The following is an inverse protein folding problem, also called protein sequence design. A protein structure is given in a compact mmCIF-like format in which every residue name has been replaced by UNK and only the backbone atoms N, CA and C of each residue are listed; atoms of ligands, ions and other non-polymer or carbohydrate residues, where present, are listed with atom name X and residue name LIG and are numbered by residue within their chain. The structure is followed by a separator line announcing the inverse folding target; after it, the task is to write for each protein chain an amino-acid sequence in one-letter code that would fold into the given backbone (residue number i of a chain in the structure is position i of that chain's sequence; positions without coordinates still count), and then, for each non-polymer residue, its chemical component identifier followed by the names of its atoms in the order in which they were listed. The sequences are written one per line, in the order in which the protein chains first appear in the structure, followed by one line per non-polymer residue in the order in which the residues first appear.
data_IF_995056879250
#
_entry.id   IF_995056879250
#
_cell.length_a   1.000
_cell.length_b   1.000
_cell.length_c   1.000
_cell.angle_alpha   90.00
_cell.angle_beta   90.00
_cell.angle_gamma   90.00
#
_symmetry.space_group_name_H-M   'P 1'
#
loop_
_entity.id
_entity.type
_entity.pdbx_description
1 polymer ?
#
# COMPACT_ATOMS: atom_id res chain seq x y z
N UNK A 1 -6.80 17.16 -26.41
CA UNK A 1 -5.36 17.28 -27.15
C UNK A 1 -4.82 15.68 -27.12
N UNK A 2 -3.76 15.26 -27.50
CA UNK A 2 -3.15 13.60 -28.15
C UNK A 2 -2.68 13.35 -26.71
N UNK A 3 -2.83 11.78 -26.69
CA UNK A 3 -2.72 11.55 -25.61
C UNK A 3 -2.02 10.05 -25.53
N UNK A 4 -1.27 9.56 -24.79
CA UNK A 4 -0.22 8.45 -25.28
C UNK A 4 0.14 7.77 -23.68
N UNK A 5 -0.65 6.44 -23.19
CA UNK A 5 -0.28 5.61 -22.12
C UNK A 5 1.17 5.17 -22.28
N UNK A 6 1.79 5.54 -20.75
CA UNK A 6 2.83 4.54 -20.56
C UNK A 6 3.21 3.85 -19.89
N UNK A 7 3.58 2.79 -20.65
CA UNK A 7 3.44 1.11 -19.58
C UNK A 7 4.72 1.46 -18.48
N UNK A 8 4.02 0.61 -17.22
CA UNK A 8 4.36 0.38 -16.23
C UNK A 8 4.58 -0.45 -15.66
N UNK A 9 5.33 -1.27 -14.68
CA UNK A 9 5.16 -2.44 -14.36
C UNK A 9 5.54 -2.39 -12.97
N UNK A 10 5.05 -3.42 -11.88
CA UNK A 10 5.25 -3.76 -10.59
C UNK A 10 4.74 -2.49 -9.87
N UNK A 11 3.69 -1.92 -10.29
CA UNK A 11 2.96 -1.12 -9.44
C UNK A 11 1.57 -1.20 -8.92
N UNK A 12 1.69 -2.69 -9.10
CA UNK A 12 0.21 -3.20 -7.90
C UNK A 12 0.43 -3.48 -6.38
N UNK A 13 -0.21 -2.91 -5.91
CA UNK A 13 -1.06 -3.50 -4.56
C UNK A 13 -2.46 -4.17 -4.49
N UNK A 14 -1.85 -5.61 -3.88
CA UNK A 14 -2.69 -6.18 -3.69
C UNK A 14 -3.46 -6.87 -2.36
N UNK A 15 -4.79 -6.71 -2.10
CA UNK A 15 -5.38 -6.83 -0.88
C UNK A 15 -6.13 -8.10 -0.94
N UNK A 16 -6.71 -8.83 0.06
CA UNK A 16 -7.98 -9.78 0.96
C UNK A 16 -8.63 -8.92 0.17
N UNK A 17 -9.44 -10.03 -0.51
CA UNK A 17 -11.16 -9.92 -1.08
C UNK A 17 -12.35 -11.07 -0.97
N UNK A 18 -13.05 -10.89 -0.08
CA UNK A 18 -14.13 -12.04 0.02
C UNK A 18 -15.46 -11.66 -0.55
N UNK A 19 -15.81 -12.86 -1.23
CA UNK A 19 -17.48 -12.59 -2.11
C UNK A 19 -17.99 -13.05 -1.03
N UNK A 20 -19.63 -12.12 -0.91
CA UNK A 20 -20.39 -12.98 -0.54
C UNK A 20 -21.05 -13.65 -0.62
N UNK A 21 -21.33 -14.86 0.72
CA UNK A 21 -21.33 -16.71 0.54
C UNK A 21 -20.36 -17.04 0.39
N UNK A 22 -19.27 -16.69 0.96
CA UNK A 22 -18.06 -17.32 0.82
C UNK A 22 -17.45 -18.26 2.33
N UNK A 23 -17.42 -19.45 2.00
CA UNK A 23 -16.75 -19.69 2.96
C UNK A 23 -15.44 -19.36 3.48
N UNK A 24 -15.51 -18.63 4.84
CA UNK A 24 -14.21 -18.71 5.02
C UNK A 24 -13.05 -19.76 5.49
N UNK A 25 -11.97 -19.71 5.57
CA UNK A 25 -11.00 -20.77 5.40
C UNK A 25 -9.89 -20.37 6.87
N UNK A 26 -9.03 -20.60 7.21
CA UNK A 26 -8.03 -20.23 8.13
C UNK A 26 -6.80 -19.70 7.27
N UNK A 27 -6.57 -19.89 5.84
CA UNK A 27 -5.81 -18.60 5.09
C UNK A 27 -6.69 -17.22 4.88
N UNK A 28 -8.19 -17.12 5.17
CA UNK A 28 -8.34 -15.98 4.86
C UNK A 28 -8.51 -15.12 5.77
N UNK A 29 -8.37 -16.29 7.60
CA UNK A 29 -8.49 -15.28 8.55
C UNK A 29 -7.12 -15.04 8.65
N UNK A 30 -5.83 -15.65 8.06
CA UNK A 30 -4.48 -15.18 8.70
C UNK A 30 -3.85 -13.74 7.44
N UNK A 31 -5.03 -13.75 6.48
CA UNK A 31 -4.68 -12.63 6.14
C UNK A 31 -5.37 -11.37 6.17
N UNK A 32 -6.68 -11.73 6.89
CA UNK A 32 -7.23 -10.61 7.13
C UNK A 32 -6.66 -10.09 8.76
N UNK A 33 -6.40 -11.14 9.32
CA UNK A 33 -5.47 -10.62 10.42
C UNK A 33 -4.24 -10.30 10.30
N UNK A 34 -3.46 -10.53 9.11
CA UNK A 34 -2.37 -9.95 8.55
C UNK A 34 -1.15 -10.96 9.30
N UNK A 35 -1.28 -12.31 9.89
CA UNK A 35 -0.63 -13.25 10.13
C UNK A 35 0.51 -13.53 8.73
N UNK A 36 -0.42 -13.40 8.02
CA UNK A 36 0.67 -13.37 6.41
C UNK A 36 1.04 -11.85 5.37
N UNK A 37 1.89 -11.64 5.91
CA UNK A 37 2.34 -10.33 5.14
C UNK A 37 1.89 -10.09 4.08
N UNK A 38 1.88 -11.17 2.93
CA UNK A 38 1.09 -11.21 1.70
C UNK A 38 -0.27 -11.08 1.06
N UNK A 39 -0.71 -10.28 0.57
CA UNK A 39 -2.02 -9.55 0.35
C UNK A 39 -2.83 -9.68 1.79
N UNK A 40 -2.46 -9.43 2.66
CA UNK A 40 -2.84 -8.65 4.06
C UNK A 40 -3.01 -7.10 3.42
N UNK A 41 -4.05 -6.58 4.24
CA UNK A 41 -4.35 -5.42 3.99
C UNK A 41 -3.19 -4.27 5.04
N UNK A 42 -1.96 -4.83 5.96
CA UNK A 42 -1.84 -4.56 6.92
C UNK A 42 -0.48 -3.66 6.02
N UNK A 43 0.70 -4.27 4.83
CA UNK A 43 1.63 -3.14 4.74
C UNK A 43 1.08 -2.29 3.83
N UNK A 44 -0.56 -2.13 3.71
CA UNK A 44 -1.13 -1.03 3.01
C UNK A 44 -1.39 0.08 4.33
N UNK A 45 -1.97 -0.87 5.67
CA UNK A 45 -1.86 0.16 6.57
C UNK A 45 -0.86 0.93 7.47
N UNK A 46 0.29 0.28 7.52
CA UNK A 46 1.77 0.62 7.70
C UNK A 46 2.63 1.55 7.15
N UNK A 47 1.96 1.67 5.78
CA UNK A 47 2.51 3.03 4.73
C UNK A 47 1.53 3.91 5.11
N UNK A 48 0.28 3.42 5.28
CA UNK A 48 -0.69 4.58 5.62
C UNK A 48 -0.32 5.60 6.55
N UNK A 49 -0.27 4.76 8.04
CA UNK A 49 -0.23 5.61 8.84
C UNK A 49 1.57 5.75 8.50
N UNK A 50 2.61 5.30 8.01
CA UNK A 50 3.52 5.85 8.05
C UNK A 50 3.77 7.85 7.45
N UNK A 51 2.48 7.56 6.66
CA UNK A 51 2.53 8.64 6.10
C UNK A 51 1.26 10.11 6.43
N UNK A 52 0.29 9.61 7.44
CA UNK A 52 -0.91 9.79 8.10
C UNK A 52 -0.07 10.40 9.71
N UNK A 53 1.03 10.64 9.94
CA UNK A 53 1.22 11.23 11.16
C UNK A 53 0.99 12.47 11.20
N UNK A 54 0.24 13.02 11.00
CA UNK A 54 -0.79 14.29 11.04
C UNK A 54 -1.68 14.47 10.32
N UNK A 55 -1.94 14.13 9.04
CA UNK A 55 -2.93 14.07 8.48
C UNK A 55 -3.96 13.56 7.43
N UNK A 56 -5.36 13.86 7.50
CA UNK A 56 -6.74 13.23 6.90
C UNK A 56 -7.06 12.74 5.60
N UNK A 57 -5.96 13.78 4.81
CA UNK A 57 -6.12 14.08 3.46
C UNK A 57 -5.19 13.23 2.43
N UNK A 58 -5.47 13.17 0.93
CA UNK A 58 -4.89 12.28 0.42
C UNK A 58 -3.51 12.14 0.22
N UNK A 59 -2.42 11.45 0.24
CA UNK A 59 -1.17 11.94 0.52
C UNK A 59 -0.35 11.42 -0.42
N UNK A 60 0.79 12.21 -1.11
CA UNK A 60 1.51 11.52 -2.28
C UNK A 60 2.93 11.38 -1.45
N UNK A 61 3.80 10.68 -1.46
CA UNK A 61 5.54 10.48 -0.63
C UNK A 61 6.19 9.97 -2.09
N UNK A 62 7.84 10.77 -1.74
CA UNK A 62 8.19 10.82 -3.01
C UNK A 62 8.22 11.09 -4.07
N UNK A 63 8.46 10.54 -5.43
CA UNK A 63 8.59 11.53 -6.70
C UNK A 63 9.16 12.77 -6.91
N UNK A 64 10.14 12.45 -6.69
CA UNK A 64 11.12 13.14 -6.70
C UNK A 64 11.71 13.26 -8.56
N UNK A 65 11.76 14.54 -8.38
CA UNK A 65 11.79 14.90 -10.35
C UNK A 65 13.22 15.51 -10.75
N UNK A 66 13.86 15.18 -11.48
CA UNK A 66 15.22 15.70 -12.05
C UNK A 66 14.89 14.82 -13.14
N UNK A 67 16.21 15.71 -13.73
CA UNK A 67 16.59 15.22 -15.82
C UNK A 67 17.69 14.73 -15.75
N UNK A 68 17.84 13.27 -15.88
CA UNK A 68 19.13 12.56 -16.50
C UNK A 68 19.61 12.80 -17.97
N UNK A 69 18.97 13.71 -18.81
CA UNK A 69 19.62 14.13 -19.51
C UNK A 69 18.72 15.13 -20.48
N UNK A 70 18.71 15.97 -21.54
CA UNK A 70 18.18 17.01 -22.11
C UNK A 70 17.07 16.43 -22.53
N UNK A 71 16.60 14.97 -23.05
CA UNK A 71 15.33 14.65 -23.13
C UNK A 71 14.56 13.71 -22.20
N UNK A 72 15.40 13.04 -21.58
CA UNK A 72 14.76 12.32 -20.52
C UNK A 72 14.74 12.58 -19.08
N UNK A 73 13.62 12.84 -18.42
CA UNK A 73 12.93 12.43 -16.79
C UNK A 73 13.13 11.77 -16.09
N UNK A 74 13.73 11.82 -14.90
CA UNK A 74 13.50 10.57 -13.90
C UNK A 74 12.69 11.21 -12.83
N UNK A 75 11.61 10.37 -12.72
CA UNK A 75 11.02 10.85 -11.52
C UNK A 75 11.19 9.05 -10.47
N UNK A 76 11.07 9.35 -9.27
CA UNK A 76 11.75 8.53 -8.33
C UNK A 76 10.56 7.53 -7.81
N UNK A 77 10.49 6.63 -7.15
CA UNK A 77 9.58 5.81 -6.78
C UNK A 77 8.61 6.65 -5.87
N UNK A 78 7.18 6.29 -5.76
CA UNK A 78 6.27 6.88 -4.52
C UNK A 78 5.14 6.68 -4.64
N UNK A 79 4.57 6.94 -3.59
CA UNK A 79 3.31 6.24 -2.99
C UNK A 79 2.05 7.28 -2.79
N UNK A 80 1.01 6.93 -3.17
CA UNK A 80 -0.13 7.37 -3.25
C UNK A 80 -0.89 6.86 -2.05
N UNK A 81 -1.41 7.42 -1.31
CA UNK A 81 -2.04 7.20 0.18
C UNK A 81 -3.33 7.72 0.61
N UNK A 82 -4.72 6.44 -0.06
CA UNK A 82 -6.05 7.63 0.08
C UNK A 82 -6.27 6.65 1.53
N UNK A 83 -8.16 7.12 1.76
CA UNK A 83 -8.60 6.90 2.97
C UNK A 83 -8.45 5.06 3.11
N UNK A 84 -9.07 4.53 2.30
CA UNK A 84 -9.10 2.93 1.51
C UNK A 84 -8.13 2.34 0.69
N UNK A 85 -7.52 3.07 0.73
CA UNK A 85 -6.38 2.52 -0.65
C UNK A 85 -5.14 2.53 -0.66
N UNK A 86 -4.18 2.33 -1.54
CA UNK A 86 -2.73 2.38 -1.26
C UNK A 86 -1.68 1.98 -2.70
N UNK A 87 -1.68 2.91 -3.57
CA UNK A 87 -1.33 2.76 -4.77
C UNK A 87 0.16 2.97 -4.98
N UNK A 88 0.85 2.18 -5.57
CA UNK A 88 3.04 2.44 -6.07
C UNK A 88 2.79 2.47 -7.20
N UNK A 89 3.56 3.90 -7.52
CA UNK A 89 4.31 4.13 -8.75
C UNK A 89 5.98 3.92 -8.29
N UNK A 90 5.92 2.87 -9.28
CA UNK A 90 7.50 2.50 -9.44
C UNK A 90 8.90 4.13 -10.23
N UNK A 91 9.71 3.71 -10.00
CA UNK A 91 10.97 5.09 -10.76
C UNK A 91 10.14 4.67 -11.80
N UNK A 92 9.98 6.13 -12.92
CA UNK A 92 9.77 6.27 -14.32
C UNK A 92 10.89 7.08 -14.81
N UNK A 93 11.35 6.54 -15.99
CA UNK A 93 11.88 7.24 -17.11
C UNK A 93 10.99 7.49 -18.12
N UNK A 94 10.72 8.41 -17.73
CA UNK A 94 9.63 9.42 -19.27
C UNK A 94 10.74 10.45 -20.27
N UNK A 95 10.22 9.79 -20.94
CA UNK A 95 10.91 10.68 -22.94
C UNK A 95 9.65 10.65 -22.94
N UNK A 96 9.57 12.39 -23.06
CA UNK A 96 7.90 13.28 -23.87
C UNK A 96 8.09 12.61 -25.15
N UNK A 97 6.94 12.70 -25.54
CA UNK A 97 6.52 13.13 -26.53
C UNK A 97 7.16 13.87 -27.87
N UNK A 98 8.52 13.15 -29.12
CA UNK A 98 8.97 14.04 -30.56
C UNK A 98 7.97 15.30 -30.46
N UNK A 99 6.85 14.90 -30.77
CA UNK A 99 6.04 16.06 -31.59
C UNK A 99 5.49 17.07 -30.49
N UNK A 100 6.03 16.90 -29.00
CA UNK A 100 5.42 17.67 -27.97
C UNK A 100 6.42 18.67 -28.03
N UNK A 101 5.65 20.33 -27.68
CA UNK A 101 6.38 21.32 -26.94
C UNK A 101 6.41 21.45 -25.94
N UNK A 102 5.13 21.57 -25.47
CA UNK A 102 4.37 21.48 -24.07
C UNK A 102 4.06 20.41 -23.41
N UNK A 103 4.10 19.57 -21.95
CA UNK A 103 2.79 18.41 -21.96
C UNK A 103 3.26 18.34 -20.07
N UNK A 104 1.75 17.77 -20.03
CA UNK A 104 1.82 16.54 -18.69
C UNK A 104 1.92 15.56 -18.87
N UNK A 105 2.72 14.78 -17.64
CA UNK A 105 2.33 13.54 -17.19
C UNK A 105 1.30 13.24 -16.37
N UNK A 106 0.60 12.35 -15.99
CA UNK A 106 -0.90 12.28 -15.35
C UNK A 106 -0.83 10.93 -14.67
N UNK A 107 -1.36 10.50 -13.45
CA UNK A 107 -1.70 9.40 -13.03
C UNK A 107 -2.94 8.80 -12.97
N UNK A 108 -3.45 7.81 -13.46
CA UNK A 108 -4.85 7.18 -13.12
C UNK A 108 -4.65 6.25 -11.98
N UNK A 109 -5.71 6.03 -10.88
CA UNK A 109 -5.64 5.39 -9.98
C UNK A 109 -6.75 4.44 -10.25
N UNK A 110 -6.37 3.34 -10.65
CA UNK A 110 -7.29 2.20 -11.13
C UNK A 110 -7.70 0.86 -9.52
N UNK A 111 -8.68 0.01 -9.89
CA UNK A 111 -9.00 -0.83 -8.66
C UNK A 111 -9.92 -1.76 -9.46
N UNK A 112 -9.50 -3.19 -9.20
CA UNK A 112 -10.20 -4.30 -9.80
C UNK A 112 -9.75 -5.00 -9.14
N UNK A 113 -10.93 -6.18 -9.52
CA UNK A 113 -10.60 -7.49 -8.31
C UNK A 113 -10.31 -8.54 -9.53
N UNK A 114 -9.25 -8.77 -8.80
CA UNK A 114 -8.35 -9.92 -9.00
C UNK A 114 -8.02 -11.46 -8.95
N UNK A 115 -7.33 -11.98 -9.87
CA UNK A 115 -6.89 -13.58 -9.18
C UNK A 115 -7.69 -14.23 -8.65
N UNK A 116 -8.89 -14.67 -10.04
CA UNK A 116 -10.02 -15.53 -9.89
C UNK A 116 -9.18 -17.15 -9.33
N UNK A 117 -9.92 -17.70 -8.54
CA UNK A 117 -9.79 -18.93 -8.10
C UNK A 117 -11.24 -19.36 -7.66
N UNK A 118 -10.89 -21.17 -7.80
CA UNK A 118 -12.14 -21.46 -7.21
C UNK A 118 -12.75 -21.58 -5.83
N UNK A 119 -13.35 -20.56 -5.71
CA UNK A 119 -14.08 -20.52 -4.06
C UNK A 119 -15.36 -21.46 -3.45
N UNK A 120 -15.65 -22.23 -2.44
CA UNK A 120 -16.73 -22.56 -2.00
C UNK A 120 -17.92 -21.30 -1.69
N UNK A 121 -18.76 -21.11 -2.44
CA UNK A 121 -19.93 -20.41 -2.28
C UNK A 121 -21.18 -20.99 -1.90
N UNK A 122 -21.90 -20.57 -0.86
CA UNK A 122 -22.83 -21.50 -0.69
C UNK A 122 -24.26 -20.93 -1.20
N UNK A 123 -24.78 -22.64 -1.95
CA UNK A 123 -26.05 -22.03 -2.53
C UNK A 123 -26.95 -22.04 -1.88
N UNK A 124 -28.12 -21.23 -2.27
CA UNK A 124 -29.40 -21.69 -1.11
C UNK A 124 -30.50 -22.52 -1.87
N UNK A 125 -30.27 -23.31 -3.01
CA UNK A 125 -31.15 -24.29 -3.39
C UNK A 125 -30.60 -25.60 -3.33
N UNK A 126 -29.16 -25.58 -3.14
CA UNK A 126 -28.70 -27.37 -2.61
C UNK A 126 -28.39 -27.49 -1.39
N UNK A 127 -28.58 -25.96 -0.93
CA UNK A 127 -28.05 -25.67 0.85
C UNK A 127 -26.30 -26.59 0.64
N UNK A 128 -25.87 -26.47 0.40
CA UNK A 128 -24.66 -26.50 -0.12
C UNK A 128 -23.12 -25.84 -0.54
N UNK A 129 -21.86 -25.36 -0.13
CA UNK A 129 -21.18 -25.03 -0.72
C UNK A 129 -20.77 -25.67 -1.95
N UNK A 130 -20.57 -24.71 -2.93
CA UNK A 130 -20.12 -25.44 -3.88
C UNK A 130 -18.77 -24.18 -4.86
N UNK A 131 -17.77 -24.99 -5.51
CA UNK A 131 -16.64 -24.26 -5.74
C UNK A 131 -17.10 -23.94 -7.17
N UNK A 132 -16.67 -22.36 -6.98
CA UNK A 132 -17.24 -21.12 -8.00
C UNK A 132 -16.49 -20.07 -8.60
N UNK A 133 -15.66 -20.05 -9.44
CA UNK A 133 -14.92 -18.98 -10.25
C UNK A 133 -15.21 -17.81 -9.79
N UNK A 134 -14.24 -17.37 -8.45
CA UNK A 134 -14.72 -15.32 -8.21
C UNK A 134 -13.55 -15.06 -7.70
N UNK A 135 -13.06 -13.96 -7.69
CA UNK A 135 -12.08 -12.73 -7.49
C UNK A 135 -11.73 -13.35 -6.25
N UNK A 136 -10.35 -13.05 -5.85
CA UNK A 136 -9.63 -13.22 -4.41
C UNK A 136 -9.16 -12.48 -3.66
N UNK A 137 -9.06 -11.32 -5.09
CA UNK A 137 -8.16 -10.00 -4.17
C UNK A 137 -8.87 -8.73 -4.94
N UNK A 138 -8.67 -7.69 -4.47
CA UNK A 138 -8.88 -6.73 -4.92
C UNK A 138 -7.34 -5.53 -5.09
N UNK A 139 -7.18 -5.59 -6.41
CA UNK A 139 -5.36 -4.77 -6.26
C UNK A 139 -6.19 -3.21 -6.96
N UNK A 140 -4.90 -2.85 -6.31
CA UNK A 140 -4.88 -1.22 -6.63
C UNK A 140 -3.63 -0.67 -7.68
N UNK A 141 -3.51 -0.55 -8.88
CA UNK A 141 -3.14 -0.29 -9.60
C UNK A 141 -2.84 1.10 -10.45
N UNK A 142 -1.61 1.86 -10.47
CA UNK A 142 -1.13 3.14 -11.21
C UNK A 142 -0.66 2.90 -12.73
N UNK A 143 -1.79 3.45 -13.60
CA UNK A 143 -1.21 4.03 -15.30
C UNK A 143 -0.98 5.60 -15.05
N UNK A 144 0.21 5.70 -15.78
CA UNK A 144 0.87 6.59 -16.62
C UNK A 144 0.39 7.17 -17.83
N UNK A 145 -0.18 8.50 -18.02
CA UNK A 145 -0.26 9.60 -19.44
C UNK A 145 0.66 9.98 -19.65
N UNK A 146 0.91 10.42 -20.87
CA UNK A 146 1.59 11.88 -20.91
C UNK A 146 -0.05 12.52 -21.83
N UNK A 147 -0.02 13.66 -22.25
CA UNK A 147 -0.60 14.73 -22.55
C UNK A 147 0.40 15.59 -23.07
N UNK A 148 0.21 15.98 -24.57
CA UNK A 148 0.96 16.82 -24.54
C UNK A 148 0.59 17.57 -25.92
N UNK A 149 0.77 18.86 -26.08
CA UNK A 149 0.69 20.14 -27.18
C UNK A 149 2.12 20.20 -28.15
N UNK A 150 1.57 19.86 -29.30
CA UNK A 150 2.98 21.09 -30.65
C UNK A 150 2.66 22.46 -30.41
N UNK A 151 2.00 22.93 -29.74
CA UNK A 151 1.93 24.48 -29.83
C UNK A 151 2.01 24.90 -28.43
N UNK A 152 2.23 26.37 -28.22
CA UNK A 152 2.33 26.80 -26.60
C UNK A 152 1.21 26.68 -25.44
N UNK A 153 0.58 26.39 -24.59
CA UNK A 153 -0.31 26.23 -23.72
C UNK A 153 -0.43 24.27 -23.72
N UNK A 154 -0.14 24.57 -21.64
CA UNK A 154 0.25 23.45 -21.26
C UNK A 154 -1.83 22.79 -21.63
N UNK A 155 -1.61 21.68 -21.40
CA UNK A 155 -2.95 20.37 -21.49
C UNK A 155 -3.03 20.49 -20.02
N UNK A 156 -4.57 20.82 -19.77
CA UNK A 156 -5.18 20.79 -18.02
C UNK A 156 -5.46 19.16 -17.81
N UNK A 157 -5.30 19.11 -16.21
CA UNK A 157 -5.54 17.89 -15.61
C UNK A 157 -6.64 17.23 -16.15
N UNK A 158 -6.65 16.25 -16.76
CA UNK A 158 -7.85 14.95 -17.55
C UNK A 158 -8.47 14.90 -15.98
N UNK A 159 -10.02 14.86 -16.06
CA UNK A 159 -11.03 14.45 -15.01
C UNK A 159 -10.43 12.93 -14.47
N UNK A 160 -10.31 12.89 -13.00
CA UNK A 160 -10.58 11.56 -12.19
C UNK A 160 -8.50 11.34 -12.62
N UNK A 161 -7.86 11.99 -13.27
CA UNK A 161 -6.24 11.91 -13.28
C UNK A 161 -5.63 12.77 -12.01
N UNK A 162 -4.55 12.32 -11.78
CA UNK A 162 -3.58 13.25 -10.83
C UNK A 162 -2.42 13.54 -11.37
N UNK A 163 -2.60 15.10 -11.89
CA UNK A 163 -0.84 15.80 -12.16
C UNK A 163 0.09 15.06 -11.48
N UNK A 164 1.46 14.84 -12.49
CA UNK A 164 2.46 14.31 -11.93
C UNK A 164 3.25 15.79 -12.15
N UNK A 165 3.89 15.74 -13.25
CA UNK A 165 4.59 16.82 -13.59
C UNK A 165 3.91 17.69 -15.10
N UNK A 166 4.67 18.96 -15.26
CA UNK A 166 4.42 19.44 -16.15
C UNK A 166 6.25 19.90 -17.09
N UNK A 167 5.63 19.09 -18.04
CA UNK A 167 7.53 19.65 -18.91
C UNK A 167 7.36 20.77 -20.51
N UNK A 168 8.21 21.78 -20.24
CA UNK A 168 8.43 22.47 -21.57
C UNK A 168 9.68 22.68 -22.11
N UNK A 169 9.68 22.19 -23.50
CA UNK A 169 10.93 22.37 -24.79
C UNK A 169 11.33 23.40 -25.41
N UNK A 170 12.11 23.29 -26.04
CA UNK A 170 12.53 24.82 -26.63
C UNK A 170 12.04 25.01 -28.07
N UNK A 171 11.80 23.33 -28.39
CA UNK A 171 11.19 23.76 -29.91
C UNK A 171 10.22 22.10 -29.86
N UNK A 172 9.27 21.82 -30.57
CA UNK A 172 9.18 20.88 -31.05
C UNK A 172 10.42 20.22 -31.35
N UNK A 173 10.44 18.33 -30.80
CA UNK A 173 11.44 17.40 -30.99
C UNK A 173 13.08 18.75 -30.38
N UNK A 174 12.85 19.56 -29.59
CA UNK A 174 14.01 20.00 -28.71
C UNK A 174 14.19 19.20 -27.12
N UNK A 175 15.16 20.10 -26.99
CA UNK A 175 15.59 19.54 -25.18
C UNK A 175 14.19 20.43 -24.66
N UNK A 176 14.25 19.80 -23.12
CA UNK A 176 13.84 19.93 -22.21
C UNK A 176 14.25 21.34 -21.64
N UNK A 177 13.70 22.38 -21.18
CA UNK A 177 13.90 23.50 -20.69
C UNK A 177 13.11 24.01 -19.41
N UNK A 178 11.69 23.71 -18.80
CA UNK A 178 11.58 23.57 -17.61
C UNK A 178 10.57 22.21 -17.72
N UNK A 179 11.24 21.80 -16.16
CA UNK A 179 9.98 20.48 -15.50
C UNK A 179 9.85 21.30 -14.26
N UNK A 180 8.11 21.55 -14.17
CA UNK A 180 7.49 21.53 -12.78
C UNK A 180 6.71 20.30 -12.42
N UNK A 181 6.88 20.03 -11.07
CA UNK A 181 6.02 18.99 -10.44
C UNK A 181 4.91 19.97 -10.23
N UNK A 182 3.49 18.91 -10.52
CA UNK A 182 2.51 19.53 -9.88
C UNK A 182 1.60 18.86 -9.32
N UNK A 183 2.28 17.47 -8.85
CA UNK A 183 2.07 16.71 -7.46
C UNK A 183 2.46 17.13 -6.39
N UNK A 184 1.31 17.42 -5.38
CA UNK A 184 2.06 17.57 -4.08
C UNK A 184 1.98 16.97 -3.16
N UNK A 185 3.69 16.58 -2.85
CA UNK A 185 4.32 15.78 -2.12
C UNK A 185 4.58 16.16 -0.47
N UNK A 186 4.40 15.23 0.19
CA UNK A 186 4.32 15.51 1.10
C UNK A 186 6.24 15.03 1.30
N UNK A 187 6.96 16.19 1.68
CA UNK A 187 8.59 15.45 2.29
C UNK A 187 8.51 15.90 4.00
N UNK A 188 9.08 14.27 4.64
CA UNK A 188 9.09 14.38 5.59
C UNK A 188 9.91 15.04 6.44
N UNK A 189 10.93 15.83 5.44
CA UNK A 189 12.23 16.17 5.81
C UNK A 189 12.13 17.28 6.93
N UNK A 190 10.68 17.25 7.55
CA UNK A 190 10.87 18.23 8.99
C UNK A 190 9.40 17.37 9.68
N UNK A 191 9.47 16.15 10.02
CA UNK A 191 9.64 15.65 11.40
C UNK A 191 10.96 15.90 12.13
N UNK A 192 11.22 17.07 12.59
CA UNK A 192 11.72 17.37 13.92
C UNK A 192 10.42 17.80 14.60
N UNK A 193 10.51 16.71 16.23
CA UNK A 193 10.23 16.42 17.27
C UNK A 193 8.73 16.93 17.37
N UNK A 194 8.22 16.31 18.40
CA UNK A 194 6.72 16.53 18.65
C UNK A 194 5.67 16.14 17.34
N UNK A 195 5.65 14.97 17.04
CA UNK A 195 4.34 13.98 17.23
C UNK A 195 3.57 13.90 18.66
N UNK A 196 2.60 14.73 19.31
CA UNK A 196 2.23 14.18 20.56
C UNK A 196 1.55 13.22 19.73
N UNK A 197 1.94 11.74 19.81
CA UNK A 197 0.78 10.65 19.78
C UNK A 197 0.25 10.26 20.99
N UNK A 198 -0.67 9.60 20.91
CA UNK A 198 -1.75 9.49 22.25
C UNK A 198 -1.13 9.21 23.64
N UNK A 199 -1.54 10.18 24.89
CA UNK A 199 -0.84 10.22 25.44
C UNK A 199 -0.85 9.02 26.92
N UNK A 200 -1.72 7.75 25.90
CA UNK A 200 -1.68 6.56 26.72
C UNK A 200 -0.40 5.64 26.06
N UNK A 201 0.63 6.09 24.84
CA UNK A 201 1.71 5.36 24.27
C UNK A 201 2.94 5.77 25.34
N UNK A 202 3.14 5.16 26.67
CA UNK A 202 3.99 5.07 27.73
C UNK A 202 5.44 6.00 27.51
N UNK A 203 5.74 5.18 26.28
CA UNK A 203 7.46 6.35 25.85
C UNK A 203 7.17 5.29 24.48
N UNK A 204 7.82 6.18 23.37
CA UNK A 204 8.55 6.01 22.39
C UNK A 204 9.01 6.76 21.85
N UNK A 205 10.27 7.64 22.07
CA UNK A 205 10.85 8.67 21.91
C UNK A 205 11.34 8.38 20.68
N UNK A 206 11.12 7.23 19.38
CA UNK A 206 11.71 7.44 18.23
C UNK A 206 10.57 6.73 17.33
N UNK A 207 10.51 6.95 15.73
CA UNK A 207 10.10 6.45 14.86
C UNK A 207 10.48 5.04 14.53
N UNK A 208 11.71 5.00 15.41
CA UNK A 208 12.16 3.56 15.38
C UNK A 208 12.06 2.42 15.88
N UNK A 209 11.45 3.15 17.46
CA UNK A 209 10.74 2.52 18.43
C UNK A 209 9.25 2.37 18.04
N UNK A 210 8.47 3.21 17.03
CA UNK A 210 6.92 2.95 17.03
C UNK A 210 7.31 1.55 15.82
N UNK A 211 8.08 2.07 14.98
CA UNK A 211 8.34 0.81 13.87
C UNK A 211 8.60 -0.80 14.55
N UNK A 212 9.53 -0.80 15.60
CA UNK A 212 10.27 -1.61 16.21
C UNK A 212 8.90 -2.22 17.09
N UNK A 213 7.92 -1.44 17.72
CA UNK A 213 6.74 -1.90 18.86
C UNK A 213 5.69 -2.24 17.70
N UNK A 214 5.66 -1.82 16.72
CA UNK A 214 4.89 -2.31 15.56
C UNK A 214 5.15 -3.73 14.64
N UNK A 215 6.42 -3.96 14.91
CA UNK A 215 7.33 -5.41 14.82
C UNK A 215 6.85 -6.36 15.73
N UNK A 216 7.21 -6.35 17.08
CA UNK A 216 6.96 -6.52 17.73
C UNK A 216 5.51 -7.09 18.30
N UNK A 217 4.53 -5.87 17.68
CA UNK A 217 3.15 -6.73 18.16
C UNK A 217 2.66 -6.98 17.08
N UNK A 218 3.19 -7.19 15.88
CA UNK A 218 2.95 -8.37 14.59
C UNK A 218 3.60 -9.44 15.44
N UNK A 219 5.10 -9.96 15.49
CA UNK A 219 5.07 -10.80 16.26
C UNK A 219 4.82 -11.62 17.14
N UNK A 220 4.18 -10.88 18.43
CA UNK A 220 3.50 -10.72 18.97
C UNK A 220 1.94 -11.85 19.06
N UNK A 221 1.13 -12.27 17.73
CA UNK A 221 0.34 -12.61 17.36
C UNK A 221 0.38 -14.36 17.53
N UNK A 222 1.74 -14.50 17.64
CA UNK A 222 1.74 -15.86 18.09
C UNK A 222 1.47 -16.41 19.21
N UNK A 223 1.58 -15.29 20.09
CA UNK A 223 1.10 -15.81 21.23
C UNK A 223 -0.57 -14.87 21.96
N UNK A 224 -1.39 -15.39 22.72
CA UNK A 224 -2.33 -14.63 23.27
C UNK A 224 -1.84 -14.37 24.80
N UNK A 225 -1.75 -13.10 24.82
CA UNK A 225 -1.60 -12.32 26.57
C UNK A 225 -2.50 -12.69 27.78
N UNK A 226 -2.19 -12.84 28.64
CA UNK A 226 -2.85 -13.06 29.39
C UNK A 226 -3.25 -11.35 30.25
N UNK A 227 -4.40 -11.39 31.12
CA UNK A 227 -4.64 -10.39 32.07
C UNK A 227 -3.93 -10.79 33.15
N UNK A 228 -3.14 -9.70 33.83
CA UNK A 228 -2.49 -10.13 34.99
C UNK A 228 -3.33 -9.73 36.53
N UNK A 229 -3.31 -10.55 37.57
CA UNK A 229 -4.24 -10.49 39.25
C UNK A 229 -2.63 -9.11 39.35
N UNK A 230 -3.79 -8.62 40.41
CA UNK A 230 -2.92 -7.65 41.12
C UNK A 230 -1.15 -7.86 41.68
N UNK A 231 -0.29 -7.75 41.63
CA UNK A 231 0.75 -8.23 41.83
C UNK A 231 1.71 -9.48 40.85
N UNK A 232 1.04 -9.61 39.87
CA UNK A 232 1.86 -10.86 38.71
C UNK A 232 1.88 -9.73 37.41
N UNK A 233 2.74 -10.50 36.73
CA UNK A 233 3.11 -9.84 35.47
C UNK A 233 1.84 -10.71 34.33
N UNK A 234 1.93 -9.78 33.34
CA UNK A 234 0.83 -10.56 31.90
C UNK A 234 2.30 -11.53 31.56
N UNK A 235 1.77 -12.81 31.00
CA UNK A 235 2.28 -13.99 30.55
C UNK A 235 2.09 -13.92 29.24
N UNK A 236 2.64 -14.63 27.69
CA UNK A 236 2.50 -14.75 26.47
C UNK A 236 2.30 -15.71 26.58
N UNK A 237 0.97 -16.24 26.23
CA UNK A 237 -0.02 -17.89 26.24
C UNK A 237 0.67 -18.53 24.29
N UNK A 238 1.62 -19.18 23.62
CA UNK A 238 1.70 -20.22 22.69
C UNK A 238 1.16 -20.95 22.72
N UNK A 239 0.14 -21.76 21.47
CA UNK A 239 -0.37 -23.14 21.30
C UNK A 239 0.19 -24.04 20.30
N UNK A 240 0.40 -25.08 20.34
CA UNK A 240 0.93 -25.72 19.50
C UNK A 240 0.28 -27.48 19.60
N UNK A 241 0.04 -27.70 18.36
CA UNK A 241 -0.92 -29.09 18.19
C UNK A 241 -0.02 -30.23 17.84
N UNK A 242 0.17 -31.61 18.02
CA UNK A 242 0.59 -32.78 17.75
C UNK A 242 -0.76 -34.03 18.36
N UNK A 243 -1.42 -34.23 16.48
CA UNK A 243 -1.95 -34.89 16.37
C UNK A 243 -3.52 -34.29 16.87
N UNK A 244 -4.47 -35.12 17.98
CA UNK A 244 -5.38 -35.02 18.74
C UNK A 244 -5.34 -33.68 19.80
N UNK A 245 -3.99 -33.96 20.35
CA UNK A 245 -3.85 -33.09 21.37
C UNK A 245 -3.03 -31.41 20.99
N UNK A 246 -3.73 -30.52 22.00
CA UNK A 246 -3.24 -29.38 22.13
C UNK A 246 -2.24 -29.07 23.23
N UNK A 247 -1.39 -28.43 23.19
CA UNK A 247 -0.22 -27.69 24.29
C UNK A 247 -0.17 -27.03 23.97
N UNK A 248 -0.07 -26.02 25.62
CA UNK A 248 0.10 -24.46 25.31
C UNK A 248 1.81 -24.24 26.28
N UNK A 249 2.41 -23.15 25.98
CA UNK A 249 3.40 -22.80 26.49
C UNK A 249 3.57 -20.91 27.19
N UNK A 250 3.85 -20.89 27.76
CA UNK A 250 4.18 -19.76 28.00
C UNK A 250 5.48 -19.33 28.78
N UNK A 251 6.46 -19.71 28.20
CA UNK A 251 8.18 -19.53 28.25
C UNK A 251 8.96 -19.92 27.17
N UNK A 252 8.17 -18.87 25.73
CA UNK A 252 9.05 -19.08 24.58
C UNK A 252 9.29 -19.97 23.75
N UNK A 253 8.66 -20.92 23.88
CA UNK A 253 8.63 -22.39 23.49
C UNK A 253 9.78 -24.02 23.97
N UNK A 254 10.23 -23.32 25.43
CA UNK A 254 11.13 -24.00 25.86
C UNK A 254 10.17 -25.38 26.65
N UNK A 255 9.45 -25.31 27.17
CA UNK A 255 8.43 -25.94 27.82
C UNK A 255 7.12 -26.29 27.38
N UNK A 256 6.89 -27.20 26.92
CA UNK A 256 5.44 -27.70 26.08
C UNK A 256 4.51 -28.21 26.96
N UNK A 257 3.31 -27.65 27.74
CA UNK A 257 2.48 -28.05 28.83
C UNK A 257 0.91 -29.06 28.59
N UNK A 258 0.23 -29.84 28.55
CA UNK A 258 -0.61 -30.21 27.66
C UNK A 258 -1.93 -29.53 28.34
N UNK A 259 -2.71 -29.65 27.41
CA UNK A 259 -4.08 -29.36 28.99
C UNK A 259 -4.49 -29.90 29.61
N UNK A 260 -4.58 -29.94 30.43
CA UNK A 260 -5.60 -31.10 31.91
C UNK A 260 -7.16 -31.08 31.30
#
# INVERSE_FOLDING_TARGET
MPETQIPITNNEVKVYFQNPFQKLTAEDINRLSGAESNHSVIPALLSAILASIGRDEETAIGFETSLVNSNTIRVSSGILIRTDSVYVVPELLLTPNANSLEGIFELELNSSLTDIKAVPLFNSATERFQPQPRPTRKTFSSLVFEQWSPVSGLPPVSNNRIGLLSYRKNSVNGALTNLTRLLSVYDPKLIGIDVDLDPAILENDSLADAINWIYNHFENKDSIKTVPLPGTDSKNLRFQTQGNLVFWNDDEGSNWRPFA
#
